data_IF_889887914668
#
_entry.id   IF_889887914668
#
_cell.length_a   1.000
_cell.length_b   1.000
_cell.length_c   1.000
_cell.angle_alpha   90.00
_cell.angle_beta   90.00
_cell.angle_gamma   90.00
#
_symmetry.space_group_name_H-M   'P 1'
#
loop_
_entity.id
_entity.type
_entity.pdbx_description
1 polymer ?
#
# COMPACT_ATOMS: atom_id res chain seq x y z
N UNK A 1 12.64 -3.29 0.81
CA UNK A 1 13.44 -3.70 1.62
C UNK A 1 14.36 -4.58 1.09
N UNK A 2 14.60 -4.93 0.00
CA UNK A 2 15.39 -5.90 -0.68
C UNK A 2 16.72 -5.60 -1.07
N UNK A 3 16.76 -4.30 -1.23
CA UNK A 3 18.64 -3.47 -1.51
C UNK A 3 18.96 -3.62 -0.39
N UNK A 4 20.51 -4.17 -0.13
CA UNK A 4 20.86 -3.72 0.94
C UNK A 4 21.08 -2.78 1.67
N UNK A 5 20.78 -1.64 0.51
CA UNK A 5 21.90 -0.29 0.73
C UNK A 5 20.70 0.46 1.62
N UNK A 6 18.85 0.04 0.94
CA UNK A 6 18.25 0.98 1.31
C UNK A 6 17.71 0.31 2.90
N UNK A 7 17.67 -1.18 2.97
CA UNK A 7 17.68 -1.53 4.27
C UNK A 7 18.49 -1.18 5.41
N UNK A 8 20.07 -1.27 5.00
CA UNK A 8 20.50 -0.12 6.17
C UNK A 8 20.18 1.25 6.30
N UNK A 9 20.06 1.69 5.27
CA UNK A 9 19.74 3.19 5.48
C UNK A 9 18.27 3.95 6.53
N UNK A 10 17.36 2.35 6.25
CA UNK A 10 15.99 2.17 6.77
C UNK A 10 16.45 2.49 8.13
N UNK A 11 17.31 1.35 8.60
CA UNK A 11 17.41 0.71 10.15
C UNK A 11 18.55 2.04 10.74
N UNK A 12 19.16 2.36 9.32
CA UNK A 12 20.41 3.50 10.55
C UNK A 12 19.62 4.91 10.58
N UNK A 13 18.98 5.00 9.58
CA UNK A 13 18.21 6.73 9.33
C UNK A 13 17.09 6.68 10.05
N UNK A 14 15.68 5.61 10.69
CA UNK A 14 14.71 5.75 11.06
C UNK A 14 14.84 5.10 12.60
N UNK A 15 14.01 5.47 13.12
CA UNK A 15 13.63 4.77 14.51
C UNK A 15 12.15 4.84 14.87
N UNK A 16 11.54 3.72 15.41
CA UNK A 16 9.58 3.57 15.35
C UNK A 16 9.88 4.36 16.78
N UNK A 17 8.51 4.58 16.68
CA UNK A 17 7.79 5.48 17.97
C UNK A 17 6.44 4.22 18.41
N UNK A 18 6.64 5.11 19.67
CA UNK A 18 5.60 4.37 20.29
C UNK A 18 4.20 4.02 19.86
N UNK A 19 4.06 5.13 18.93
CA UNK A 19 2.55 4.93 18.32
C UNK A 19 2.98 3.88 16.48
N UNK A 20 3.61 2.97 16.65
CA UNK A 20 4.11 2.40 15.66
C UNK A 20 4.54 2.89 14.37
N UNK A 21 4.66 4.04 14.23
CA UNK A 21 5.07 4.76 13.18
C UNK A 21 6.89 4.96 13.36
N UNK A 22 7.55 5.14 12.10
CA UNK A 22 8.71 5.35 11.92
C UNK A 22 9.10 6.97 11.66
N UNK A 23 9.82 7.57 12.33
CA UNK A 23 10.35 9.12 12.21
C UNK A 23 11.66 8.80 12.13
N UNK A 24 13.07 10.01 11.23
CA UNK A 24 13.89 10.10 11.15
C UNK A 24 14.34 10.42 12.45
N UNK A 25 15.63 10.01 13.00
CA UNK A 25 16.12 10.04 14.17
C UNK A 25 16.52 11.59 14.52
N UNK A 26 17.14 11.93 15.26
CA UNK A 26 16.97 13.40 15.46
C UNK A 26 17.95 13.84 14.91
N UNK A 27 19.59 13.53 14.55
CA UNK A 27 20.66 13.63 13.98
C UNK A 27 20.48 13.56 12.32
N UNK A 28 19.74 13.38 11.69
CA UNK A 28 19.28 13.66 10.13
C UNK A 28 18.09 14.36 9.94
N UNK A 29 17.36 14.76 11.06
CA UNK A 29 16.53 16.06 10.60
C UNK A 29 17.38 17.37 10.63
N UNK A 30 16.83 17.98 9.24
CA UNK A 30 16.88 19.29 9.07
C UNK A 30 16.57 20.39 9.96
N UNK A 31 16.87 21.64 9.84
CA UNK A 31 15.70 22.62 10.38
C UNK A 31 14.99 23.19 9.82
N UNK A 32 13.67 22.73 10.38
CA UNK A 32 12.26 23.11 9.34
C UNK A 32 12.62 24.81 9.46
N UNK A 33 11.21 25.52 8.81
CA UNK A 33 11.50 26.63 8.64
C UNK A 33 9.90 27.68 8.77
N UNK A 34 9.31 28.55 9.46
CA UNK A 34 8.35 28.99 9.67
C UNK A 34 7.39 28.32 10.92
N UNK A 35 6.23 28.29 10.16
CA UNK A 35 5.22 27.70 11.27
C UNK A 35 5.37 25.75 11.43
N UNK A 36 6.24 25.38 10.06
CA UNK A 36 6.19 23.75 10.46
C UNK A 36 7.70 23.30 10.79
N UNK A 37 8.31 24.42 11.61
CA UNK A 37 9.89 24.05 12.20
C UNK A 37 10.22 22.93 12.90
N UNK A 38 9.32 22.63 13.48
CA UNK A 38 9.12 21.18 14.42
C UNK A 38 7.79 19.68 14.03
N UNK A 39 6.98 20.36 12.93
CA UNK A 39 6.22 19.49 12.35
C UNK A 39 7.28 18.09 11.36
N UNK A 40 7.49 16.87 11.90
CA UNK A 40 8.71 16.33 11.18
C UNK A 40 7.62 14.88 10.85
N UNK A 41 7.51 14.82 9.44
CA UNK A 41 6.66 13.94 9.67
C UNK A 41 7.40 12.23 10.06
N UNK A 42 5.71 11.23 9.72
CA UNK A 42 6.00 10.44 10.42
C UNK A 42 5.95 8.91 8.63
N UNK A 43 6.05 8.07 9.12
CA UNK A 43 6.40 6.79 8.27
C UNK A 43 5.54 5.76 8.13
N UNK A 44 4.88 5.16 7.77
CA UNK A 44 4.05 3.62 7.90
C UNK A 44 5.17 3.04 6.74
N UNK A 45 5.98 1.54 7.30
CA UNK A 45 6.31 0.73 5.96
C UNK A 45 4.94 0.16 4.86
N UNK A 46 5.97 0.49 3.89
CA UNK A 46 5.02 0.49 2.53
C UNK A 46 5.29 -0.25 1.21
N UNK A 47 4.99 -0.55 0.53
CA UNK A 47 5.46 -1.27 -0.83
C UNK A 47 4.63 -1.41 -1.57
N UNK A 48 5.03 -1.37 -3.24
CA UNK A 48 3.79 -1.42 -3.90
C UNK A 48 4.64 -2.89 -4.75
N UNK A 49 3.24 -4.12 -4.98
CA UNK A 49 4.27 -4.90 -5.81
C UNK A 49 3.46 -5.35 -7.02
N UNK A 50 3.58 -5.29 -8.19
CA UNK A 50 3.33 -6.06 -9.42
C UNK A 50 3.02 -6.98 -9.64
N UNK A 51 1.91 -8.05 -9.45
CA UNK A 51 1.54 -9.04 -9.74
C UNK A 51 0.92 -9.03 -11.10
N UNK A 52 1.97 -10.31 -11.93
CA UNK A 52 1.56 -10.59 -13.47
C UNK A 52 1.24 -12.15 -13.66
N UNK A 53 0.30 -12.41 -13.73
CA UNK A 53 -0.31 -13.76 -13.81
C UNK A 53 -0.97 -14.14 -14.77
N UNK A 54 -1.49 -15.55 -15.32
CA UNK A 54 -2.35 -15.92 -16.24
C UNK A 54 -3.36 -16.63 -15.10
N UNK A 55 -4.62 -16.06 -15.58
CA UNK A 55 -5.77 -16.58 -14.77
C UNK A 55 -7.25 -15.98 -15.58
N UNK A 56 -7.74 -17.64 -15.97
CA UNK A 56 -9.44 -17.98 -16.78
C UNK A 56 -8.86 -17.75 -18.25
N UNK A 57 -7.70 -17.94 -18.11
CA UNK A 57 -7.08 -17.67 -19.98
C UNK A 57 -6.31 -16.32 -20.57
N UNK A 58 -6.58 -15.66 -19.29
CA UNK A 58 -6.24 -14.03 -19.50
C UNK A 58 -4.75 -13.85 -19.43
N UNK A 59 -3.65 -13.00 -19.73
CA UNK A 59 -3.03 -12.48 -18.47
C UNK A 59 -3.21 -11.36 -17.92
N UNK A 60 -3.71 -11.14 -16.58
CA UNK A 60 -3.46 -10.37 -15.10
C UNK A 60 -2.32 -9.50 -14.97
N UNK A 61 -2.65 -8.22 -14.64
CA UNK A 61 -1.83 -7.47 -14.28
C UNK A 61 -2.07 -6.67 -13.58
N UNK A 62 -1.94 -6.66 -11.80
CA UNK A 62 -2.65 -5.69 -10.99
C UNK A 62 -1.54 -5.40 -10.01
N UNK A 63 -1.56 -3.98 -9.46
CA UNK A 63 -0.76 -3.48 -8.66
C UNK A 63 -1.53 -3.44 -7.46
N UNK A 64 -0.50 -3.72 -5.93
CA UNK A 64 -0.90 -3.82 -4.50
C UNK A 64 -0.39 -3.34 -3.99
N UNK A 65 -0.62 -2.33 -3.37
CA UNK A 65 -0.03 -1.70 -2.30
C UNK A 65 0.05 -2.66 -1.14
N UNK A 66 1.47 -3.14 -0.10
CA UNK A 66 0.94 -3.24 1.05
C UNK A 66 1.78 -2.77 1.93
N UNK A 67 1.18 -2.88 3.43
CA UNK A 67 1.16 -2.09 4.74
C UNK A 67 1.83 -2.76 6.06
N UNK A 68 2.71 -2.45 6.68
CA UNK A 68 2.96 -3.36 7.49
C UNK A 68 3.35 -2.72 8.66
N UNK A 69 3.28 -2.82 10.22
CA UNK A 69 3.11 -2.21 11.43
C UNK A 69 5.02 -2.11 11.36
N UNK A 70 5.87 -2.76 11.08
CA UNK A 70 7.02 -2.57 11.40
C UNK A 70 7.98 -2.98 9.73
N UNK A 71 9.49 -2.93 9.98
CA UNK A 71 10.08 -3.26 8.84
C UNK A 71 10.69 -5.18 9.06
N UNK A 72 10.11 -5.75 10.16
CA UNK A 72 10.46 -7.07 10.22
C UNK A 72 9.58 -7.93 9.56
N UNK A 73 8.12 -7.01 9.55
CA UNK A 73 7.10 -8.48 8.87
C UNK A 73 7.36 -7.79 7.73
N UNK A 74 7.84 -6.79 6.94
CA UNK A 74 7.82 -6.31 5.60
C UNK A 74 9.21 -7.35 5.31
N UNK A 75 9.94 -7.39 6.37
CA UNK A 75 11.43 -8.25 5.20
C UNK A 75 10.70 -9.96 5.72
N UNK A 76 9.69 -10.31 6.45
CA UNK A 76 9.21 -11.62 6.15
C UNK A 76 8.57 -11.87 5.25
N UNK A 77 7.60 -11.17 4.46
CA UNK A 77 7.13 -10.53 2.97
C UNK A 77 8.46 -11.20 2.07
N UNK A 78 9.39 -9.95 2.29
CA UNK A 78 10.19 -9.99 1.09
C UNK A 78 10.95 -11.33 1.27
N UNK A 79 11.36 -12.14 2.04
CA UNK A 79 12.12 -13.69 1.91
C UNK A 79 10.95 -14.31 1.20
N UNK A 80 9.81 -14.51 1.36
CA UNK A 80 8.90 -15.18 0.87
C UNK A 80 8.83 -15.12 -0.60
N UNK A 81 8.51 -13.77 -0.74
CA UNK A 81 8.23 -13.33 -2.56
C UNK A 81 9.84 -13.70 -3.48
N UNK A 82 11.05 -13.69 -2.48
CA UNK A 82 12.31 -13.79 -3.32
C UNK A 82 12.25 -14.87 -3.45
N UNK A 83 11.67 -16.17 -3.20
CA UNK A 83 11.17 -17.79 -3.66
C UNK A 83 10.23 -17.64 -5.04
N UNK A 84 9.93 -16.67 -5.16
CA UNK A 84 8.71 -16.57 -6.43
C UNK A 84 9.38 -15.79 -7.47
N UNK A 85 10.33 -14.70 -7.08
CA UNK A 85 11.28 -13.98 -8.20
C UNK A 85 12.04 -12.90 -7.67
N UNK A 86 12.25 -12.39 -8.96
CA UNK A 86 13.12 -11.07 -8.70
C UNK A 86 12.96 -9.93 -7.73
N UNK A 87 13.06 -9.61 -6.70
CA UNK A 87 12.66 -8.33 -5.39
C UNK A 87 13.87 -7.77 -5.83
N UNK A 88 14.96 -7.90 -6.42
CA UNK A 88 15.95 -7.78 -6.26
C UNK A 88 16.14 -6.37 -7.32
N UNK A 89 15.32 -6.22 -8.28
CA UNK A 89 14.91 -4.82 -9.43
C UNK A 89 14.69 -3.74 -8.65
N UNK A 90 15.19 -2.64 -9.86
CA UNK A 90 14.98 -1.27 -9.17
C UNK A 90 13.50 -1.17 -8.99
N UNK A 91 13.08 -0.43 -7.91
CA UNK A 91 11.43 0.09 -8.03
C UNK A 91 10.53 -1.07 -7.47
N UNK A 92 9.54 -1.15 -8.58
CA UNK A 92 8.61 -2.14 -7.85
C UNK A 92 8.91 -3.78 -8.52
N UNK A 93 8.71 -5.04 -7.48
CA UNK A 93 8.73 -5.69 -7.97
C UNK A 93 7.70 -6.82 -9.11
N UNK A 94 8.06 -6.85 -9.96
CA UNK A 94 7.74 -7.61 -10.97
C UNK A 94 6.90 -9.22 -10.49
N UNK A 95 6.20 -9.62 -10.10
CA UNK A 95 5.95 -11.38 -9.52
C UNK A 95 5.04 -11.92 -10.44
N UNK A 96 5.11 -13.10 -11.12
CA UNK A 96 4.12 -13.84 -11.29
C UNK A 96 3.49 -14.32 -10.15
N UNK A 97 3.08 -13.81 -9.78
CA UNK A 97 2.21 -14.09 -8.25
C UNK A 97 0.83 -13.69 -8.03
N UNK A 98 -0.27 -14.46 -7.62
CA UNK A 98 -1.33 -14.14 -8.44
C UNK A 98 -1.70 -13.46 -6.71
N UNK A 99 -3.22 -12.98 -6.91
CA UNK A 99 -3.40 -11.53 -5.92
C UNK A 99 -4.10 -11.67 -4.58
N UNK A 100 -4.71 -13.06 -4.96
CA UNK A 100 -5.13 -13.80 -3.79
C UNK A 100 -3.72 -14.59 -3.07
N UNK A 101 -2.76 -15.05 -3.80
CA UNK A 101 -1.87 -15.59 -2.96
C UNK A 101 -0.65 -14.50 -2.23
N UNK A 102 -1.01 -13.39 -2.95
CA UNK A 102 -0.03 -12.44 -2.40
C UNK A 102 -1.08 -12.01 -0.91
N UNK A 103 -2.22 -11.91 -1.06
CA UNK A 103 -2.98 -11.00 0.58
C UNK A 103 -2.49 -12.27 1.20
N UNK A 104 -2.71 -13.75 1.52
CA UNK A 104 -2.45 -14.76 2.14
C UNK A 104 -1.11 -14.50 2.44
N UNK A 105 -0.08 -14.55 1.85
CA UNK A 105 1.19 -14.08 2.19
C UNK A 105 1.36 -13.05 2.89
N UNK A 106 1.16 -11.81 2.43
CA UNK A 106 0.48 -10.95 4.17
C UNK A 106 0.20 -11.14 4.84
N UNK A 107 -0.57 -11.69 5.21
CA UNK A 107 -1.77 -12.19 6.52
C UNK A 107 -0.25 -13.29 7.17
N UNK A 108 -0.04 -13.99 6.48
CA UNK A 108 0.82 -15.16 7.04
C UNK A 108 2.38 -14.55 7.74
N UNK A 109 2.48 -13.44 6.92
CA UNK A 109 3.71 -12.62 7.28
C UNK A 109 3.59 -11.60 8.55
N UNK A 110 2.35 -11.53 9.04
CA UNK A 110 1.61 -9.92 9.70
C UNK A 110 0.18 -10.37 9.85
N UNK A 111 -0.25 -10.79 10.65
CA UNK A 111 -1.91 -10.47 10.94
C UNK A 111 -2.10 -8.84 10.69
N UNK A 112 -1.59 -8.18 11.28
CA UNK A 112 -1.80 -6.63 11.11
C UNK A 112 -1.58 -6.12 9.64
N UNK A 113 -0.86 -6.85 8.90
CA UNK A 113 -0.77 -6.21 7.56
C UNK A 113 -1.77 -5.94 6.60
N UNK A 114 -1.89 -5.30 5.69
CA UNK A 114 -2.67 -4.57 5.16
C UNK A 114 -2.62 -4.87 3.59
N UNK A 115 -3.36 -5.04 2.43
CA UNK A 115 -3.61 -5.03 1.16
C UNK A 115 -4.59 -4.44 0.17
N UNK A 116 -4.25 -3.27 -0.43
CA UNK A 116 -4.56 -1.87 -0.89
C UNK A 116 -4.77 -2.20 -2.29
N UNK A 117 -5.53 -3.03 -3.14
CA UNK A 117 -5.23 -2.47 -4.35
C UNK A 117 -5.40 -1.15 -4.99
N UNK A 118 -4.13 -0.74 -5.58
CA UNK A 118 -3.41 0.29 -6.10
C UNK A 118 -4.01 0.66 -7.19
N UNK A 119 -4.65 2.00 -7.25
CA UNK A 119 -5.47 3.04 -8.55
C UNK A 119 -6.23 2.00 -9.59
N UNK A 120 -7.24 1.88 -9.06
CA UNK A 120 -8.10 0.34 -9.28
C UNK A 120 -8.45 1.10 -10.61
N UNK A 121 -8.91 1.97 -11.29
CA UNK A 121 -9.03 2.26 -12.71
C UNK A 121 -8.05 2.68 -13.52
N UNK A 122 -6.95 2.18 -13.60
CA UNK A 122 -5.79 2.88 -14.51
C UNK A 122 -6.35 1.37 -15.62
N UNK A 123 -6.58 2.00 -16.68
CA UNK A 123 -6.36 0.96 -18.01
C UNK A 123 -4.97 -0.14 -18.03
N UNK A 124 -3.72 -0.74 -17.53
CA UNK A 124 -3.36 -1.29 -16.79
C UNK A 124 -2.81 -1.50 -15.87
N UNK A 125 -2.24 -2.81 -14.81
CA UNK A 125 -2.15 -2.68 -13.93
C UNK A 125 -2.68 -2.30 -12.62
N UNK A 126 -4.33 -2.69 -12.86
CA UNK A 126 -5.12 -2.33 -11.92
C UNK A 126 -6.72 -3.68 -11.64
N UNK A 127 -6.96 -3.35 -10.67
CA UNK A 127 -8.59 -4.81 -10.61
C UNK A 127 -9.10 -4.50 -11.51
N UNK A 128 -9.69 -3.24 -11.32
CA UNK A 128 -10.43 -3.04 -12.98
C UNK A 128 -10.13 -2.69 -14.43
N UNK A 129 -8.83 -2.60 -14.30
CA UNK A 129 -8.20 -2.20 -15.73
C UNK A 129 -8.86 -2.66 -17.03
N UNK A 130 -9.00 -1.87 -17.80
CA UNK A 130 -9.79 -2.72 -18.92
C UNK A 130 -9.23 -3.53 -19.88
N UNK A 131 -7.21 -3.25 -20.04
CA UNK A 131 -6.72 -4.30 -20.52
C UNK A 131 -6.11 -5.61 -19.84
N UNK A 132 -6.53 -5.57 -18.45
CA UNK A 132 -5.66 -6.75 -17.44
C UNK A 132 -6.24 -6.78 -16.18
N UNK A 133 -7.22 -6.19 -16.08
CA UNK A 133 -8.18 -6.55 -14.91
C UNK A 133 -9.26 -7.73 -14.59
N UNK A 134 -10.03 -7.60 -14.06
CA UNK A 134 -10.91 -8.33 -13.74
C UNK A 134 -12.40 -7.86 -13.67
N UNK A 135 -13.52 -8.31 -14.04
CA UNK A 135 -15.07 -7.48 -13.30
C UNK A 135 -15.48 -7.66 -12.10
N UNK A 136 -14.67 -8.41 -10.81
CA UNK A 136 -14.92 -8.35 -9.51
C UNK A 136 -13.35 -8.93 -8.88
N UNK A 137 -13.79 -7.95 -7.51
CA UNK A 137 -12.63 -8.40 -6.28
C UNK A 137 -12.68 -9.48 -6.15
N UNK A 138 -13.79 -10.36 -6.05
CA UNK A 138 -14.11 -11.86 -5.97
C UNK A 138 -13.20 -12.50 -7.08
N UNK A 139 -13.10 -12.18 -8.19
CA UNK A 139 -12.85 -12.63 -9.50
C UNK A 139 -10.93 -12.37 -9.06
N UNK A 140 -10.78 -11.51 -8.56
CA UNK A 140 -9.14 -11.27 -8.29
C UNK A 140 -8.49 -11.99 -6.92
N UNK A 141 -9.21 -11.47 -6.13
CA UNK A 141 -8.77 -12.23 -4.64
C UNK A 141 -9.37 -13.64 -4.28
N UNK A 142 -10.49 -14.01 -4.86
CA UNK A 142 -11.05 -14.88 -3.88
C UNK A 142 -11.59 -15.11 -2.50
N UNK A 143 -11.26 -16.29 -2.11
CA UNK A 143 -11.40 -16.46 -0.49
C UNK A 143 -11.15 -15.46 -0.02
N UNK A 144 -9.71 -15.07 -0.42
CA UNK A 144 -8.91 -13.82 0.00
C UNK A 144 -9.68 -12.47 -0.23
N UNK A 145 -10.49 -12.18 -0.51
CA UNK A 145 -11.36 -10.90 -0.51
C UNK A 145 -12.13 -10.11 0.93
N UNK A 146 -12.40 -11.04 1.87
CA UNK A 146 -12.60 -10.42 2.90
C UNK A 146 -11.67 -9.66 3.50
N UNK A 147 -10.43 -10.06 3.05
CA UNK A 147 -9.11 -9.28 4.15
C UNK A 147 -8.55 -7.77 2.85
N UNK A 148 -9.41 -7.28 1.91
CA UNK A 148 -9.31 -6.23 1.16
C UNK A 148 -10.82 -5.51 1.81
N UNK A 149 -10.45 -4.28 2.23
CA UNK A 149 -11.29 -3.22 2.98
C UNK A 149 -11.06 -1.87 2.59
N UNK A 150 -10.35 -1.65 1.55
CA UNK A 150 -9.81 -0.58 1.06
C UNK A 150 -9.18 -0.25 -0.25
N UNK A 151 -9.40 0.54 -1.25
CA UNK A 151 -9.75 0.68 -2.49
C UNK A 151 -8.70 1.87 -2.79
N UNK A 152 -7.81 2.18 -3.70
CA UNK A 152 -7.26 2.92 -3.55
C UNK A 152 -7.70 3.68 -5.06
N UNK A 153 -8.38 4.76 -5.28
CA UNK A 153 -8.78 6.03 -6.13
C UNK A 153 -7.71 5.84 -7.41
N UNK A 154 -6.58 6.30 -6.71
CA UNK A 154 -5.46 6.95 -8.04
C UNK A 154 -5.92 8.24 -8.74
N UNK A 155 -5.29 8.43 -9.40
CA UNK A 155 -5.09 9.98 -10.57
C UNK A 155 -6.50 9.41 -11.72
N UNK A 156 -7.24 8.26 -11.80
CA UNK A 156 -7.77 8.06 -12.82
C UNK A 156 -9.28 8.16 -12.63
N UNK A 157 -9.32 8.43 -10.97
CA UNK A 157 -11.09 8.27 -10.76
C UNK A 157 -10.67 8.88 -9.26
N UNK A 158 -12.08 9.61 -8.92
CA UNK A 158 -12.70 10.08 -7.76
C UNK A 158 -13.68 9.34 -6.84
N UNK A 159 -13.30 9.73 -5.70
CA UNK A 159 -14.74 9.23 -4.60
C UNK A 159 -16.03 8.91 -5.30
N UNK A 160 -16.42 9.53 -5.85
CA UNK A 160 -17.88 10.24 -6.60
C UNK A 160 -18.08 9.39 -7.46
N UNK A 161 -17.24 8.77 -8.25
CA UNK A 161 -17.18 8.21 -9.51
C UNK A 161 -17.28 7.02 -9.12
N UNK A 162 -16.21 6.72 -8.13
CA UNK A 162 -16.17 5.25 -7.58
C UNK A 162 -17.38 4.58 -7.09
N UNK A 163 -18.32 5.77 -6.00
CA UNK A 163 -19.76 5.68 -5.38
C UNK A 163 -20.70 5.59 -6.21
N UNK A 164 -20.53 5.69 -7.96
CA UNK A 164 -21.28 5.56 -9.24
C UNK A 164 -21.79 3.72 -8.81
N UNK A 165 -20.94 2.73 -8.94
CA UNK A 165 -20.47 1.48 -8.72
C UNK A 165 -20.87 0.70 -7.46
N UNK A 166 -22.59 0.15 -7.05
CA UNK A 166 -22.38 -0.66 -5.84
C UNK A 166 -21.83 -1.54 -5.22
N UNK A 167 -21.28 -1.98 -6.08
CA UNK A 167 -20.44 -2.98 -5.86
C UNK A 167 -19.15 -2.94 -4.93
N UNK A 168 -18.86 -1.38 -5.00
CA UNK A 168 -17.36 -0.54 -4.03
C UNK A 168 -18.38 0.00 -2.35
N UNK A 169 -19.20 -0.09 -2.32
CA UNK A 169 -20.05 1.18 -1.13
C UNK A 169 -19.24 0.54 0.09
N UNK A 170 -19.14 -1.11 -0.35
CA UNK A 170 -18.41 -1.69 1.29
C UNK A 170 -16.85 -1.59 1.73
N UNK A 171 -16.52 -0.78 0.57
CA UNK A 171 -14.75 -0.61 0.88
C UNK A 171 -14.62 0.73 0.89
N UNK A 172 -13.21 0.94 1.63
CA UNK A 172 -13.12 2.18 1.62
C UNK A 172 -12.14 2.78 0.61
N UNK A 173 -12.20 4.29 0.57
CA UNK A 173 -11.88 4.82 -0.59
C UNK A 173 -10.45 5.27 -0.36
N UNK A 174 -9.33 5.16 -0.59
CA UNK A 174 -8.36 6.04 -0.66
C UNK A 174 -7.40 6.63 -1.39
N UNK A 175 -6.92 7.74 -1.33
CA UNK A 175 -6.65 8.50 -2.14
C UNK A 175 -4.69 8.50 -2.02
N UNK A 176 -3.64 8.08 -3.03
CA UNK A 176 -2.36 8.49 -2.09
C UNK A 176 -1.75 8.93 -3.69
N UNK A 177 -0.12 9.87 -3.14
CA UNK A 177 0.09 11.09 -4.40
C UNK A 177 0.46 9.74 -5.71
N UNK A 178 1.03 8.49 -5.65
CA UNK A 178 1.47 7.58 -6.54
C UNK A 178 3.00 8.81 -7.07
N UNK A 179 3.39 8.93 -6.45
CA UNK A 179 4.43 9.63 -6.18
C UNK A 179 5.79 9.33 -7.13
N UNK A 180 6.50 9.19 -8.06
CA UNK A 180 7.32 8.91 -8.86
C UNK A 180 8.51 10.19 -8.70
N UNK A 181 8.56 11.12 -7.85
CA UNK A 181 9.52 12.08 -7.79
C UNK A 181 8.81 12.78 -6.58
N UNK A 182 10.43 13.62 -5.87
CA UNK A 182 9.60 14.31 -4.66
C UNK A 182 8.39 15.89 -4.82
N UNK A 183 8.44 16.28 -5.64
CA UNK A 183 7.59 16.97 -6.14
C UNK A 183 6.45 16.66 -6.58
N UNK A 184 5.79 15.47 -6.63
CA UNK A 184 4.37 14.84 -6.59
C UNK A 184 4.13 14.40 -5.28
N UNK A 185 4.84 14.29 -4.18
CA UNK A 185 4.58 13.98 -2.96
C UNK A 185 3.48 14.74 -2.82
N UNK A 186 2.34 14.07 -2.12
CA UNK A 186 1.05 15.04 -1.46
C UNK A 186 0.42 15.56 -2.39
N UNK A 187 0.41 15.32 -3.94
CA UNK A 187 -0.93 15.56 -4.59
C UNK A 187 -2.08 15.10 -4.85
N UNK A 188 -2.35 13.86 -3.57
CA UNK A 188 -3.18 13.54 -3.10
C UNK A 188 -2.51 13.05 -2.13
N UNK A 189 -4.12 12.90 -0.76
CA UNK A 189 -4.11 12.34 -0.11
C UNK A 189 -5.03 11.94 0.82
N UNK A 190 -5.27 11.23 1.63
CA UNK A 190 -6.40 10.86 2.58
C UNK A 190 -6.35 11.29 3.70
N UNK A 191 -7.44 12.16 4.53
CA UNK A 191 -7.86 12.49 5.82
C UNK A 191 -7.97 11.45 6.61
N UNK A 192 -7.50 11.69 8.09
CA UNK A 192 -7.51 10.56 8.53
C UNK A 192 -8.14 11.45 10.25
N UNK A 193 -9.17 11.45 10.90
CA UNK A 193 -9.31 11.85 11.59
C UNK A 193 -9.45 11.10 12.91
N UNK A 194 -8.45 10.32 13.54
CA UNK A 194 -8.15 8.89 14.09
C UNK A 194 -6.93 9.26 14.99
N UNK A 195 -7.23 8.14 16.00
CA UNK A 195 -5.63 8.34 16.76
C UNK A 195 -4.46 7.79 15.91
N UNK A 196 -3.66 8.84 15.93
CA UNK A 196 -2.39 9.21 15.22
C UNK A 196 -1.38 8.00 16.12
N UNK A 197 -1.88 6.68 15.66
CA UNK A 197 -1.10 5.52 15.32
C UNK A 197 -1.38 4.67 14.47
N UNK A 198 -0.36 3.25 14.26
CA UNK A 198 -0.48 2.70 13.00
C UNK A 198 -1.37 1.83 13.68
N UNK A 199 -2.12 1.52 14.68
CA UNK A 199 -3.52 0.89 14.95
C UNK A 199 -4.70 1.83 14.46
N UNK A 200 -4.92 3.18 14.75
CA UNK A 200 -5.54 3.88 14.56
C UNK A 200 -6.10 3.97 12.92
N UNK A 201 -4.54 4.30 12.39
CA UNK A 201 -4.94 4.17 11.24
C UNK A 201 -5.20 2.60 10.57
N UNK A 202 -5.02 1.22 10.62
CA UNK A 202 -5.69 0.53 10.39
C UNK A 202 -6.83 0.37 10.13
N UNK A 203 -7.45 0.77 12.06
CA UNK A 203 -8.77 0.92 12.35
C UNK A 203 -9.59 1.70 11.38
N UNK A 204 -9.37 2.63 10.70
CA UNK A 204 -9.87 3.63 9.50
C UNK A 204 -10.08 2.72 8.52
N UNK A 205 -8.96 2.04 7.62
CA UNK A 205 -8.69 1.74 6.71
C UNK A 205 -9.71 0.29 6.65
N UNK A 206 -9.58 -0.51 7.83
CA UNK A 206 -10.58 -1.45 7.84
C UNK A 206 -12.34 -1.42 8.10
N UNK A 207 -12.61 -0.29 9.05
CA UNK A 207 -13.69 0.20 9.51
C UNK A 207 -14.90 1.39 8.64
N UNK A 208 -13.36 2.39 8.15
CA UNK A 208 -13.78 3.99 7.61
C UNK A 208 -14.06 4.63 9.11
N UNK A 209 -13.92 4.47 10.30
CA UNK A 209 -14.19 5.08 11.68
C UNK A 209 -12.80 5.56 11.78
N UNK A 210 -13.03 7.20 11.29
CA UNK A 210 -11.70 8.17 11.12
C UNK A 210 -11.53 8.35 10.22
N UNK A 211 -11.91 8.05 9.11
CA UNK A 211 -11.79 8.56 7.74
C UNK A 211 -12.57 10.05 7.84
N UNK A 212 -11.69 10.50 7.13
CA UNK A 212 -12.33 12.23 6.66
C UNK A 212 -12.52 12.78 5.74
N UNK A 213 -11.46 11.90 4.82
CA UNK A 213 -11.60 12.60 3.51
C UNK A 213 -10.78 12.23 2.48
#
# INVERSE_FOLDING_TARGET
LTHEGWRRELYEKLEKKENGFYQLKKEYRESGSGKWADAYPQFVVTGEISSIYKKNGKTRKVHNVVIFPDLESAEKLAKKLEKIGNIHADGRPILKLDCRDLVEMVKDSCEKGMVIPAHIWTPHFSVFGQKSGFDSLEECFEDMTPYIHALETGLSSDPDMNRTWSALDNYQLLSSSDAHSPSKLGREATLYDSEFSYNGLRNAIETGEGLAG
#
